data_IF_664448675769
#
_entry.id   IF_664448675769
#
_cell.length_a   1.000
_cell.length_b   1.000
_cell.length_c   1.000
_cell.angle_alpha   90.00
_cell.angle_beta   90.00
_cell.angle_gamma   90.00
#
_symmetry.space_group_name_H-M   'P 1'
#
loop_
_entity.id
_entity.type
_entity.pdbx_description
1 polymer ?
#
# COMPACT_ATOMS: atom_id res chain seq x y z
N UNK A 1 -3.04 -16.32 -14.37
CA UNK A 1 -3.13 -15.39 -15.35
C UNK A 1 -2.67 -13.89 -13.93
N UNK A 2 -1.76 -12.91 -14.66
CA UNK A 2 -1.11 -12.03 -14.05
C UNK A 2 -1.66 -11.07 -14.76
N UNK A 3 -1.93 -9.47 -13.83
CA UNK A 3 -2.53 -8.70 -14.86
C UNK A 3 -1.72 -7.82 -16.15
N UNK A 4 -0.16 -8.15 -15.54
CA UNK A 4 0.52 -8.02 -16.96
C UNK A 4 0.22 -8.87 -17.86
N UNK A 5 0.49 -10.51 -17.88
CA UNK A 5 -0.09 -11.03 -18.45
C UNK A 5 -1.63 -10.74 -19.58
N UNK A 6 -2.58 -10.34 -18.54
CA UNK A 6 -3.65 -10.12 -19.46
C UNK A 6 -3.45 -8.65 -20.17
N UNK A 7 -3.13 -7.58 -20.16
CA UNK A 7 -2.66 -6.20 -20.73
C UNK A 7 -1.91 -6.72 -21.66
N UNK A 8 -0.41 -7.78 -22.06
CA UNK A 8 0.07 -7.82 -23.06
C UNK A 8 -1.48 -8.39 -24.10
N UNK A 9 -1.76 -9.37 -23.63
CA UNK A 9 -3.27 -9.95 -24.33
C UNK A 9 -3.83 -9.34 -24.78
N UNK A 10 -4.39 -8.09 -24.20
CA UNK A 10 -5.28 -7.18 -24.61
C UNK A 10 -4.73 -6.48 -25.86
N UNK A 11 -3.35 -6.30 -25.84
CA UNK A 11 -2.99 -5.14 -26.66
C UNK A 11 -2.20 -6.15 -27.95
N UNK A 12 -1.79 -7.66 -27.67
CA UNK A 12 -0.81 -7.99 -28.58
C UNK A 12 -1.79 -8.82 -29.58
N UNK A 13 -2.79 -9.28 -29.14
CA UNK A 13 -4.18 -10.43 -29.72
C UNK A 13 -5.37 -9.93 -30.29
N UNK A 14 -5.47 -9.48 -31.65
CA UNK A 14 -6.46 -8.92 -31.97
C UNK A 14 -7.31 -9.86 -31.96
N UNK A 15 -7.14 -11.15 -31.77
CA UNK A 15 -8.76 -12.04 -31.50
C UNK A 15 -9.34 -12.37 -30.01
N UNK A 16 -9.36 -11.51 -29.52
CA UNK A 16 -9.47 -11.51 -28.07
C UNK A 16 -10.06 -10.41 -27.41
N UNK A 17 -10.41 -10.27 -26.14
CA UNK A 17 -10.88 -8.74 -25.71
C UNK A 17 -10.61 -9.26 -24.21
N UNK A 18 -9.89 -8.40 -23.35
CA UNK A 18 -10.09 -8.16 -21.99
C UNK A 18 -10.96 -7.46 -21.28
N UNK A 19 -11.54 -7.86 -20.44
CA UNK A 19 -12.65 -7.06 -19.57
C UNK A 19 -12.27 -6.99 -18.36
N UNK A 20 -12.03 -5.91 -17.48
CA UNK A 20 -11.45 -5.27 -16.52
C UNK A 20 -12.68 -5.12 -15.70
N UNK A 21 -12.81 -5.86 -14.82
CA UNK A 21 -13.77 -6.06 -13.59
C UNK A 21 -13.33 -4.91 -12.88
N UNK A 22 -14.05 -4.51 -11.57
CA UNK A 22 -14.12 -3.37 -10.48
C UNK A 22 -13.01 -4.36 -9.26
N UNK A 23 -12.12 -4.07 -8.37
CA UNK A 23 -11.87 -4.75 -7.43
C UNK A 23 -12.83 -5.41 -6.41
N UNK A 24 -12.15 -6.87 -6.81
CA UNK A 24 -12.95 -7.49 -6.00
C UNK A 24 -12.75 -8.19 -4.69
N UNK A 25 -11.33 -7.58 -4.14
CA UNK A 25 -10.82 -7.77 -2.59
C UNK A 25 -9.87 -6.70 -2.04
N UNK A 26 -9.39 -7.23 -1.35
CA UNK A 26 -8.36 -6.10 -0.82
C UNK A 26 -7.03 -7.14 -0.18
N UNK A 27 -6.04 -5.77 -0.48
CA UNK A 27 -4.50 -6.48 0.32
C UNK A 27 -4.45 -5.75 1.39
N UNK A 28 -4.08 -6.27 2.87
CA UNK A 28 -4.17 -5.58 3.66
C UNK A 28 -2.71 -6.27 4.31
N UNK A 29 -1.60 -5.17 5.28
CA UNK A 29 -0.74 -5.80 6.08
C UNK A 29 -1.56 -5.47 7.61
N UNK A 30 -2.02 -6.71 8.02
CA UNK A 30 -2.27 -6.66 9.65
C UNK A 30 -0.96 -6.34 10.73
N UNK A 31 -1.47 -5.78 11.75
CA UNK A 31 -0.55 -5.92 12.72
C UNK A 31 -1.01 -6.35 14.19
N UNK A 32 -0.23 -6.94 15.22
CA UNK A 32 -0.80 -7.05 16.22
C UNK A 32 -0.53 -6.72 17.11
N UNK A 33 -1.75 -5.60 17.66
CA UNK A 33 -1.71 -4.71 18.82
C UNK A 33 -2.03 -5.02 19.84
N UNK A 34 -1.37 -6.42 20.27
CA UNK A 34 -1.24 -7.09 21.48
C UNK A 34 0.40 -7.18 22.10
N UNK A 35 0.90 -7.08 21.12
CA UNK A 35 2.37 -7.23 21.23
C UNK A 35 3.38 -6.01 20.58
N UNK A 36 4.50 -5.67 21.66
CA UNK A 36 5.35 -4.74 21.73
C UNK A 36 6.32 -4.82 20.08
N UNK A 37 6.31 -4.15 19.25
CA UNK A 37 6.38 -2.83 19.76
C UNK A 37 4.82 -2.11 19.13
N UNK A 38 4.02 -2.90 18.75
CA UNK A 38 2.62 -2.68 17.73
C UNK A 38 1.58 -2.16 19.12
N UNK A 39 1.96 -2.82 20.03
CA UNK A 39 1.05 -1.94 21.20
C UNK A 39 0.61 -0.95 21.21
N UNK A 40 1.81 0.13 20.67
CA UNK A 40 2.18 1.38 20.82
C UNK A 40 1.34 2.08 19.32
N UNK A 41 0.11 3.00 19.76
CA UNK A 41 -0.60 3.12 18.57
C UNK A 41 0.16 4.46 17.74
N UNK A 42 1.24 4.84 18.22
CA UNK A 42 2.36 6.07 17.18
C UNK A 42 3.45 4.84 16.65
N UNK A 43 3.91 3.69 16.68
CA UNK A 43 4.72 2.37 16.36
C UNK A 43 3.82 2.34 14.85
N UNK A 44 2.09 2.16 15.00
CA UNK A 44 1.41 1.98 14.03
C UNK A 44 1.13 2.82 13.22
N UNK A 45 1.24 3.92 13.36
CA UNK A 45 0.95 5.32 12.63
C UNK A 45 2.47 5.28 11.85
N UNK A 46 3.54 5.46 12.03
CA UNK A 46 4.74 5.46 11.58
C UNK A 46 4.88 4.66 10.70
N UNK A 47 4.26 3.31 10.80
CA UNK A 47 4.42 2.54 9.61
C UNK A 47 3.65 2.46 8.73
N UNK A 48 2.37 2.79 8.82
CA UNK A 48 1.27 3.54 7.51
C UNK A 48 1.84 4.74 7.14
N UNK A 49 2.00 5.32 7.59
CA UNK A 49 3.26 6.94 7.08
C UNK A 49 3.85 6.93 6.29
N UNK A 50 5.00 5.46 6.50
CA UNK A 50 5.98 4.78 5.87
C UNK A 50 5.60 4.29 4.27
N UNK A 51 4.71 3.55 4.34
CA UNK A 51 4.30 2.91 3.78
C UNK A 51 3.89 3.21 1.92
N UNK A 52 4.41 3.42 1.02
CA UNK A 52 4.35 3.80 -0.24
C UNK A 52 3.72 2.78 -1.10
N UNK A 53 2.61 2.85 -1.64
CA UNK A 53 1.52 2.39 -2.05
C UNK A 53 1.19 2.31 -4.08
N UNK A 54 1.54 3.29 -4.45
CA UNK A 54 1.66 3.37 -5.63
C UNK A 54 2.54 2.89 -6.58
N UNK A 55 3.66 2.10 -5.91
CA UNK A 55 5.09 1.65 -6.32
C UNK A 55 4.69 -0.13 -6.49
N UNK A 56 3.90 -0.07 -5.25
CA UNK A 56 3.62 -1.53 -5.38
C UNK A 56 2.79 -1.87 -6.41
N UNK A 57 1.21 -1.09 -6.57
CA UNK A 57 0.35 -1.18 -7.47
C UNK A 57 0.99 -1.07 -8.89
N UNK A 58 1.57 -0.09 -9.29
CA UNK A 58 2.21 -0.36 -10.29
C UNK A 58 3.51 -1.48 -10.71
N UNK A 59 4.08 -2.08 -9.91
CA UNK A 59 4.57 -3.55 -9.77
C UNK A 59 4.13 -4.46 -10.07
N UNK A 60 2.71 -4.74 -9.28
CA UNK A 60 2.03 -5.53 -9.17
C UNK A 60 0.66 -5.73 -10.15
N UNK A 61 0.27 -4.71 -10.75
CA UNK A 61 -1.10 -4.99 -11.37
C UNK A 61 -0.63 -3.39 -12.46
N UNK A 62 0.25 -3.43 -12.37
CA UNK A 62 0.60 -2.17 -14.21
C UNK A 62 -0.09 -1.28 -14.15
N UNK A 63 0.04 -0.83 -12.54
CA UNK A 63 -1.27 0.27 -12.20
C UNK A 63 -2.52 0.32 -12.14
N UNK A 64 -3.35 -1.37 -12.76
CA UNK A 64 -4.77 -1.66 -12.60
C UNK A 64 -5.19 -1.26 -11.17
N UNK A 65 -4.46 -1.77 -10.28
CA UNK A 65 -4.93 -1.99 -8.71
C UNK A 65 -5.44 -0.73 -8.20
N UNK A 66 -6.68 0.07 -7.71
CA UNK A 66 -7.34 0.89 -6.99
C UNK A 66 -5.89 1.27 -5.53
N UNK A 67 -5.87 2.09 -5.40
CA UNK A 67 -5.05 2.40 -3.93
C UNK A 67 -6.36 1.68 -2.54
N UNK A 68 -6.20 1.19 -1.86
CA UNK A 68 -6.65 0.06 -1.30
C UNK A 68 -7.06 1.79 0.37
N UNK A 69 -7.93 2.12 0.50
CA UNK A 69 -8.85 2.58 1.31
C UNK A 69 -9.76 1.98 2.15
N UNK A 70 -9.94 3.27 3.51
CA UNK A 70 -10.88 2.23 4.06
C UNK A 70 -12.30 1.99 3.70
N UNK A 71 -12.89 3.32 2.89
CA UNK A 71 -14.19 3.33 2.42
C UNK A 71 -13.87 3.56 0.91
N UNK A 72 -14.31 2.97 -0.04
CA UNK A 72 -14.06 3.83 -1.56
C UNK A 72 -14.44 5.59 -2.26
N UNK A 73 -13.44 6.14 -2.50
CA UNK A 73 -13.77 7.46 -3.20
C UNK A 73 -15.01 7.81 -3.64
N UNK A 74 -15.75 8.46 -3.64
CA UNK A 74 -16.90 9.15 -4.29
C UNK A 74 -17.99 8.77 -4.02
N UNK A 75 -18.08 8.55 -2.91
CA UNK A 75 -19.44 8.12 -2.23
C UNK A 75 -19.86 9.18 -0.95
N UNK A 76 -20.92 9.07 -0.74
CA UNK A 76 -21.92 10.34 0.40
C UNK A 76 -21.48 9.81 1.87
N UNK A 77 -20.97 8.78 1.97
CA UNK A 77 -19.85 8.38 3.06
C UNK A 77 -18.80 8.51 3.38
N UNK A 78 -17.75 9.09 2.43
CA UNK A 78 -16.87 8.60 1.89
C UNK A 78 -15.67 10.57 1.36
N UNK A 79 -14.44 10.14 1.27
CA UNK A 79 -13.69 11.04 0.97
C UNK A 79 -14.10 11.23 -0.59
N UNK A 80 -13.73 12.19 -1.45
CA UNK A 80 -12.87 12.14 -2.65
C UNK A 80 -12.01 12.25 -3.36
N UNK A 81 -11.30 11.78 -4.49
CA UNK A 81 -10.12 11.07 -4.71
C UNK A 81 -9.00 12.07 -4.48
N UNK A 82 -9.24 13.06 -4.88
CA UNK A 82 -8.31 14.10 -4.35
C UNK A 82 -7.96 14.40 -3.16
N UNK A 83 -9.41 14.35 -2.15
CA UNK A 83 -9.08 14.40 -0.58
C UNK A 83 -8.28 13.16 -0.45
N UNK A 84 -8.32 12.31 -0.63
CA UNK A 84 -7.66 11.03 -0.32
C UNK A 84 -6.07 10.58 -0.89
N UNK A 85 -5.73 11.27 -1.90
CA UNK A 85 -4.52 11.61 -2.18
C UNK A 85 -3.66 12.47 -1.46
N UNK A 86 -4.43 13.59 -0.70
CA UNK A 86 -4.21 14.40 0.07
C UNK A 86 -3.84 13.81 1.81
N UNK A 87 -4.26 12.98 2.27
CA UNK A 87 -4.10 11.98 3.10
C UNK A 87 -2.94 11.72 3.66
N UNK A 88 -2.25 11.91 5.06
CA UNK A 88 -0.99 11.65 5.36
C UNK A 88 -1.25 9.90 5.04
N UNK A 89 0.06 9.34 4.84
CA UNK A 89 0.25 7.92 4.17
C UNK A 89 -0.07 7.41 3.03
N UNK A 90 -0.96 8.52 2.26
CA UNK A 90 -1.63 8.00 1.21
C UNK A 90 -1.13 8.66 0.21
N UNK A 91 -0.35 10.24 -0.02
CA UNK A 91 0.05 11.18 -0.20
C UNK A 91 1.75 11.10 -1.05
N UNK A 92 2.00 11.50 -1.60
CA UNK A 92 3.49 11.49 -2.47
C UNK A 92 3.73 12.84 -3.20
N UNK A 93 5.02 12.99 -3.30
CA UNK A 93 5.47 13.79 -4.21
C UNK A 93 6.81 13.64 -5.19
N UNK A 94 6.30 13.93 -6.25
CA UNK A 94 7.14 14.05 -7.47
C UNK A 94 7.21 12.35 -7.29
N UNK A 95 6.18 11.55 -6.84
CA UNK A 95 6.63 9.99 -7.40
C UNK A 95 7.03 9.51 -6.41
N UNK A 96 7.47 10.06 -5.55
CA UNK A 96 8.51 9.42 -3.98
C UNK A 96 7.21 9.45 -2.92
N UNK A 97 7.70 8.53 -2.07
CA UNK A 97 6.74 9.09 -0.85
C UNK A 97 6.73 10.13 -0.31
N UNK A 98 5.78 10.82 0.03
CA UNK A 98 5.49 12.29 0.52
C UNK A 98 6.82 12.64 1.63
N UNK A 99 8.01 13.43 2.20
CA UNK A 99 9.09 13.13 2.93
C UNK A 99 8.14 13.90 4.13
N UNK A 100 7.43 14.65 4.32
CA UNK A 100 6.55 14.87 5.34
C UNK A 100 6.21 13.83 6.40
N UNK A 101 5.47 12.22 5.45
CA UNK A 101 5.01 11.35 6.12
C UNK A 101 6.11 10.89 6.73
N UNK A 102 7.25 10.55 5.93
CA UNK A 102 8.55 9.81 6.37
C UNK A 102 9.09 10.65 7.57
N UNK A 103 9.18 11.83 8.11
CA UNK A 103 9.73 12.78 8.92
C UNK A 103 9.06 12.40 10.04
N UNK A 104 7.28 12.48 9.67
CA UNK A 104 6.64 12.20 11.14
C UNK A 104 6.77 10.60 11.60
N UNK A 105 7.14 9.42 10.47
CA UNK A 105 6.90 8.37 10.66
C UNK A 105 8.35 8.24 11.69
N UNK A 106 9.36 8.85 11.31
CA UNK A 106 10.82 8.79 12.02
C UNK A 106 10.20 9.64 13.54
N UNK A 107 9.79 10.56 13.63
CA UNK A 107 9.61 11.60 14.68
C UNK A 107 8.59 10.51 15.82
N UNK A 108 7.69 9.81 15.30
CA UNK A 108 6.73 9.39 16.12
C UNK A 108 7.37 7.91 16.63
N UNK A 109 8.42 7.36 15.69
CA UNK A 109 9.67 6.28 16.30
C UNK A 109 10.47 6.56 17.51
N UNK A 110 10.72 7.93 17.34
CA UNK A 110 11.82 8.31 18.10
C UNK A 110 11.04 8.39 19.74
N UNK A 111 9.66 8.84 19.71
CA UNK A 111 9.07 9.51 20.48
C UNK A 111 8.23 8.16 21.75
N UNK A 112 8.61 6.89 20.51
CA UNK A 112 8.09 5.82 21.37
C UNK A 112 9.31 5.21 22.01
N UNK A 113 10.37 5.69 21.77
CA UNK A 113 11.73 4.99 22.07
C UNK A 113 12.33 3.85 20.95
N UNK A 114 11.75 3.79 19.95
CA UNK A 114 12.38 3.43 19.32
C UNK A 114 13.81 3.71 17.80
N UNK A 115 14.62 3.28 17.67
CA UNK A 115 15.34 3.97 16.49
C UNK A 115 14.99 3.97 15.07
N UNK A 116 14.73 5.24 13.92
CA UNK A 116 14.49 5.10 13.50
C UNK A 116 14.41 4.13 11.82
N UNK A 117 14.74 3.30 11.92
CA UNK A 117 15.18 2.20 11.14
C UNK A 117 14.94 1.14 11.74
N UNK A 118 13.43 0.68 13.04
CA UNK A 118 12.99 0.19 13.59
C UNK A 118 13.19 -1.40 12.50
N UNK A 119 13.49 -2.45 13.20
CA UNK A 119 13.72 -3.68 12.49
C UNK A 119 12.18 -4.58 12.94
N UNK A 120 11.74 -5.10 11.99
CA UNK A 120 10.37 -5.78 13.22
C UNK A 120 10.01 -7.29 11.75
N UNK A 121 9.78 -8.53 11.84
CA UNK A 121 9.10 -9.55 11.35
C UNK A 121 8.03 -9.20 10.49
N UNK A 122 7.83 -9.02 9.36
CA UNK A 122 7.09 -9.25 8.44
C UNK A 122 6.56 -10.60 7.97
N UNK A 123 5.50 -11.67 8.57
CA UNK A 123 5.28 -12.76 7.88
C UNK A 123 3.79 -12.59 7.33
N UNK A 124 4.24 -13.35 6.10
CA UNK A 124 3.44 -13.67 4.70
C UNK A 124 3.16 -15.49 4.32
N UNK A 125 2.00 -15.29 3.75
CA UNK A 125 1.44 -16.54 3.56
C UNK A 125 2.78 -16.78 1.77
N UNK A 126 2.87 -18.47 1.97
CA UNK A 126 3.87 -18.56 0.98
C UNK A 126 2.85 -19.00 0.10
N UNK A 127 2.28 -17.89 -0.84
CA UNK A 127 1.39 -18.48 -2.27
C UNK A 127 0.94 -16.97 -2.93
N UNK A 128 0.40 -17.22 -4.02
CA UNK A 128 -0.14 -16.06 -5.08
C UNK A 128 1.23 -14.69 -5.18
N UNK A 129 0.70 -13.28 -5.18
CA UNK A 129 1.49 -12.98 -5.20
C UNK A 129 2.17 -12.13 -3.70
N UNK A 130 1.60 -13.19 -2.60
CA UNK A 130 1.90 -12.11 -1.19
C UNK A 130 3.61 -11.92 -0.96
N UNK A 131 4.50 -12.95 -1.89
CA UNK A 131 5.96 -12.85 -1.65
C UNK A 131 6.56 -11.66 -1.93
N UNK A 132 6.06 -11.22 -3.08
CA UNK A 132 6.67 -10.52 -3.74
C UNK A 132 6.34 -9.20 -3.41
N UNK A 133 4.92 -8.97 -2.90
CA UNK A 133 4.38 -7.76 -2.49
C UNK A 133 5.10 -7.81 -1.21
N UNK A 134 5.27 -8.60 -0.44
CA UNK A 134 5.78 -8.14 0.93
C UNK A 134 7.52 -7.55 0.86
N UNK A 135 8.09 -8.05 -0.56
CA UNK A 135 9.55 -7.65 -0.44
C UNK A 135 9.88 -6.16 -0.93
N UNK A 136 8.23 -5.64 -1.78
CA UNK A 136 8.67 -4.66 -1.91
C UNK A 136 7.60 -3.19 -0.48
N UNK A 137 6.79 -3.69 0.23
CA UNK A 137 6.81 -3.27 1.50
C UNK A 137 7.70 -3.14 2.44
N UNK A 138 8.80 -4.23 1.88
CA UNK A 138 10.12 -3.79 3.04
C UNK A 138 10.99 -3.00 2.80
N UNK A 139 11.06 -2.48 1.15
CA UNK A 139 12.03 -1.14 0.32
C UNK A 139 11.56 0.07 1.47
#
# INVERSE_FOLDING_TARGET
MTTREAERLDQDMDNLSVFWGGPTGARHVYINTTIAPFDNANVRRAVHLALHRQPIIEAMSVGRDSIGYLNPPGFWYSRTQEEYDQLPGYRELNGQKHPDDVAEARRLLQEAGHPPNLKVTLSTRNCCAYGDISVMVKQ
#
